data_IF_306641707357
#
_entry.id   IF_306641707357
#
_cell.length_a   1.000
_cell.length_b   1.000
_cell.length_c   1.000
_cell.angle_alpha   90.00
_cell.angle_beta   90.00
_cell.angle_gamma   90.00
#
_symmetry.space_group_name_H-M   'P 1'
#
loop_
_entity.id
_entity.type
_entity.pdbx_description
1 polymer ?
#
# COMPACT_ATOMS: atom_id res chain seq x y z
N UNK A 1 -50.36 -11.90 -26.91
CA UNK A 1 -50.05 -12.56 -25.50
C UNK A 1 -48.69 -13.36 -25.15
N UNK A 2 -48.44 -14.00 -25.92
CA UNK A 2 -47.18 -15.12 -26.05
C UNK A 2 -45.81 -13.97 -26.02
N UNK A 3 -45.76 -13.20 -26.93
CA UNK A 3 -44.63 -12.36 -27.19
C UNK A 3 -44.56 -11.01 -25.69
N UNK A 4 -45.70 -10.82 -25.24
CA UNK A 4 -45.77 -10.02 -23.50
C UNK A 4 -44.75 -10.45 -22.83
N UNK A 5 -44.94 -12.12 -22.60
CA UNK A 5 -44.64 -13.19 -21.74
C UNK A 5 -42.64 -12.98 -21.73
N UNK A 6 -42.42 -12.90 -23.26
CA UNK A 6 -40.93 -13.42 -23.31
C UNK A 6 -40.35 -11.73 -23.07
N UNK A 7 -41.55 -10.41 -23.08
CA UNK A 7 -40.44 -9.34 -23.07
C UNK A 7 -40.32 -9.00 -20.92
N UNK A 8 -41.59 -9.60 -20.73
CA UNK A 8 -41.37 -9.59 -19.56
C UNK A 8 -40.49 -10.49 -18.30
N UNK A 9 -40.35 -11.74 -19.25
CA UNK A 9 -38.92 -12.65 -18.77
C UNK A 9 -37.93 -11.71 -18.61
N UNK A 10 -37.82 -11.39 -19.88
CA UNK A 10 -36.35 -10.54 -20.30
C UNK A 10 -35.62 -9.37 -19.25
N UNK A 11 -37.13 -8.74 -18.95
CA UNK A 11 -37.02 -7.53 -17.78
C UNK A 11 -36.36 -8.07 -16.50
N UNK A 12 -37.54 -9.00 -16.21
CA UNK A 12 -36.65 -9.93 -14.82
C UNK A 12 -35.63 -10.51 -14.84
N UNK A 13 -35.12 -11.19 -16.01
CA UNK A 13 -33.41 -11.49 -15.84
C UNK A 13 -32.48 -10.22 -16.10
N UNK A 14 -32.88 -9.32 -16.28
CA UNK A 14 -32.14 -7.78 -16.23
C UNK A 14 -31.97 -7.78 -15.10
N UNK A 15 -33.12 -7.44 -14.66
CA UNK A 15 -33.23 -6.32 -13.06
C UNK A 15 -32.99 -8.09 -12.03
N UNK A 16 -32.68 -8.97 -12.12
CA UNK A 16 -31.91 -9.89 -11.22
C UNK A 16 -30.71 -9.98 -11.43
N UNK A 17 -29.88 -9.76 -12.78
CA UNK A 17 -28.45 -9.54 -12.61
C UNK A 17 -27.92 -7.91 -11.84
N UNK A 18 -28.54 -7.24 -10.96
CA UNK A 18 -28.65 -5.95 -10.52
C UNK A 18 -28.36 -6.30 -9.44
N UNK A 19 -28.78 -7.42 -8.46
CA UNK A 19 -28.58 -7.66 -7.11
C UNK A 19 -26.95 -7.97 -6.82
N UNK A 20 -25.65 -6.93 -7.08
CA UNK A 20 -24.69 -7.39 -6.54
C UNK A 20 -24.83 -7.33 -4.73
N UNK A 21 -24.67 -8.63 -4.22
CA UNK A 21 -24.31 -8.85 -2.98
C UNK A 21 -23.35 -8.02 -2.80
N UNK A 22 -23.47 -6.65 -2.45
CA UNK A 22 -22.73 -5.67 -1.80
C UNK A 22 -22.30 -6.31 -0.47
N UNK A 23 -21.54 -7.05 -0.35
CA UNK A 23 -20.69 -7.22 0.66
C UNK A 23 -20.55 -6.15 1.56
N UNK A 24 -21.07 -6.09 3.00
CA UNK A 24 -20.43 -4.75 3.93
C UNK A 24 -18.70 -5.16 3.83
N UNK A 25 -18.51 -3.59 4.28
CA UNK A 25 -16.93 -3.38 3.78
C UNK A 25 -16.88 -2.42 5.27
N UNK A 26 -15.69 -2.87 5.12
CA UNK A 26 -15.00 -1.42 6.95
C UNK A 26 -13.81 -1.12 6.11
N UNK A 27 -13.91 -0.27 6.67
CA UNK A 27 -12.60 1.07 6.02
C UNK A 27 -11.61 0.75 7.04
N UNK A 28 -10.56 0.96 6.75
CA UNK A 28 -9.45 0.92 7.81
C UNK A 28 -8.19 2.20 6.91
N UNK A 29 -7.49 2.40 8.23
CA UNK A 29 -6.50 3.75 7.45
C UNK A 29 -5.37 3.11 8.05
N UNK A 30 -4.50 3.27 7.17
CA UNK A 30 -3.19 3.31 7.59
C UNK A 30 -2.05 4.80 7.70
N UNK A 31 -1.64 4.78 9.16
CA UNK A 31 -1.36 6.04 9.13
C UNK A 31 -0.05 6.40 8.34
N UNK A 32 0.72 5.46 8.59
CA UNK A 32 1.48 5.56 8.21
C UNK A 32 2.36 5.84 6.80
N UNK A 33 1.20 5.37 5.92
CA UNK A 33 1.20 5.47 4.28
C UNK A 33 0.03 6.62 3.97
N UNK A 34 -0.67 7.35 4.98
CA UNK A 34 -1.73 8.17 4.98
C UNK A 34 -2.55 7.40 3.47
N UNK A 35 -3.33 6.49 3.67
CA UNK A 35 -4.00 5.46 2.75
C UNK A 35 -5.04 5.22 3.32
N UNK A 36 -6.05 4.95 3.08
CA UNK A 36 -7.68 4.15 3.19
C UNK A 36 -8.00 2.79 2.50
N UNK A 37 -8.07 2.01 2.89
CA UNK A 37 -8.88 0.71 1.98
C UNK A 37 -10.10 0.47 2.17
N UNK A 38 -10.87 -0.11 1.80
CA UNK A 38 -12.28 -0.76 2.12
C UNK A 38 -12.00 -1.98 2.11
N UNK A 39 -12.08 -2.68 2.75
CA UNK A 39 -12.00 -4.49 2.96
C UNK A 39 -13.33 -5.12 3.68
N UNK A 40 -13.71 -6.01 2.72
CA UNK A 40 -15.15 -7.13 3.27
C UNK A 40 -14.81 -7.60 4.80
N UNK A 41 -16.44 -6.93 5.29
CA UNK A 41 -16.37 -7.19 6.61
C UNK A 41 -15.98 -9.16 6.78
N UNK A 42 -15.89 -9.91 5.87
CA UNK A 42 -15.39 -11.54 5.62
C UNK A 42 -13.63 -11.85 6.57
N UNK A 43 -13.27 -10.54 6.27
CA UNK A 43 -11.79 -10.40 6.21
C UNK A 43 -11.59 -10.05 7.79
N UNK A 44 -10.58 -10.99 8.56
CA UNK A 44 -10.31 -10.48 9.59
C UNK A 44 -8.62 -9.31 9.52
N UNK A 45 -8.53 -8.43 10.11
CA UNK A 45 -7.53 -7.79 9.41
C UNK A 45 -6.65 -6.80 10.90
N UNK A 46 -5.43 -7.25 10.62
CA UNK A 46 -4.32 -6.79 11.75
C UNK A 46 -4.01 -5.51 10.44
N UNK A 47 -3.72 -4.39 11.76
CA UNK A 47 -3.03 -3.34 11.74
C UNK A 47 -1.97 -2.90 12.33
N UNK A 48 -0.80 -2.37 12.30
CA UNK A 48 0.13 -1.40 13.64
C UNK A 48 -0.31 -0.63 13.83
N UNK A 49 -2.14 0.32 13.78
CA UNK A 49 -2.63 1.36 14.38
C UNK A 49 -3.75 0.59 15.25
N UNK A 50 -3.88 -0.63 14.86
CA UNK A 50 -5.29 -0.98 15.65
C UNK A 50 -5.29 -0.87 17.03
N UNK A 51 -6.90 -0.79 17.42
CA UNK A 51 -6.82 -1.04 18.79
C UNK A 51 -6.44 -1.88 19.73
N UNK A 52 -6.40 -1.75 21.17
CA UNK A 52 -5.32 -2.57 21.93
C UNK A 52 -6.59 -3.84 22.50
N UNK A 53 -8.14 -3.26 22.42
CA UNK A 53 -8.97 -3.84 22.67
C UNK A 53 -9.79 -4.27 21.34
N UNK A 54 -8.95 -4.22 20.35
CA UNK A 54 -9.79 -4.91 19.45
C UNK A 54 -10.76 -6.17 18.98
N UNK A 55 -11.71 -6.71 18.71
CA UNK A 55 -12.45 -7.86 18.59
C UNK A 55 -11.98 -8.90 17.65
N UNK A 56 -10.69 -8.86 16.57
CA UNK A 56 -9.85 -9.50 16.47
C UNK A 56 -8.73 -10.08 16.87
N UNK A 57 -8.39 -9.58 18.02
CA UNK A 57 -7.29 -9.73 18.59
C UNK A 57 -7.87 -10.87 19.89
N UNK A 58 -8.98 -10.38 20.45
CA UNK A 58 -9.78 -11.02 21.33
C UNK A 58 -10.16 -12.66 20.95
N UNK A 59 -10.39 -12.49 19.60
CA UNK A 59 -10.84 -13.59 18.39
C UNK A 59 -9.93 -14.43 18.22
N UNK A 60 -8.47 -14.09 18.17
CA UNK A 60 -7.38 -14.96 18.15
C UNK A 60 -6.82 -14.83 19.21
N UNK A 61 -6.87 -14.74 20.25
CA UNK A 61 -6.07 -14.49 21.53
C UNK A 61 -4.71 -13.81 21.41
N UNK A 62 -4.38 -12.97 20.59
CA UNK A 62 -3.68 -11.99 20.83
C UNK A 62 -3.45 -11.07 21.27
N UNK A 63 -2.31 -10.37 21.30
CA UNK A 63 -1.84 -8.72 22.24
C UNK A 63 -1.81 -8.12 20.59
N UNK A 64 -1.95 -6.82 21.31
CA UNK A 64 -1.59 -5.35 20.17
C UNK A 64 0.14 -5.87 19.58
N UNK A 65 0.76 -5.82 21.02
CA UNK A 65 2.04 -5.92 21.23
C UNK A 65 2.60 -7.16 19.83
N UNK A 66 1.70 -8.61 20.12
CA UNK A 66 2.92 -9.50 19.65
C UNK A 66 2.31 -9.22 18.12
N UNK A 67 1.16 -8.66 17.80
CA UNK A 67 0.71 -8.26 16.46
C UNK A 67 1.34 -6.94 15.93
N UNK A 68 1.53 -6.29 16.05
CA UNK A 68 2.66 -5.03 16.18
C UNK A 68 4.50 -5.21 15.97
N UNK A 69 4.34 -6.10 16.64
CA UNK A 69 5.90 -7.07 16.39
C UNK A 69 6.04 -7.50 15.22
N UNK A 70 4.99 -8.16 14.80
CA UNK A 70 4.99 -9.50 13.91
C UNK A 70 5.23 -9.16 12.08
N UNK A 71 3.83 -8.15 12.31
CA UNK A 71 3.67 -6.81 11.37
C UNK A 71 5.11 -6.07 10.97
N UNK A 72 5.60 -5.34 12.03
CA UNK A 72 7.14 -4.86 11.77
C UNK A 72 8.08 -5.49 11.13
N UNK A 73 8.60 -6.98 11.80
CA UNK A 73 9.14 -7.83 11.34
C UNK A 73 8.84 -8.18 10.29
N UNK A 74 7.62 -8.14 9.55
CA UNK A 74 7.59 -8.80 7.68
C UNK A 74 7.46 -7.66 7.12
N UNK A 75 8.00 -6.65 7.63
CA UNK A 75 7.47 -5.13 6.89
C UNK A 75 6.17 -4.84 6.05
N UNK A 76 5.12 -5.21 6.94
CA UNK A 76 3.76 -4.99 6.71
C UNK A 76 3.16 -4.09 7.62
N UNK A 77 2.06 -3.32 6.82
CA UNK A 77 1.19 -1.93 7.42
C UNK A 77 0.04 -2.53 7.57
N UNK A 78 -0.22 -3.66 7.25
CA UNK A 78 -1.47 -4.55 6.77
C UNK A 78 -1.28 -5.74 6.50
N UNK A 79 -2.07 -6.79 7.21
CA UNK A 79 -2.32 -8.21 7.03
C UNK A 79 -4.09 -8.44 7.37
N UNK A 80 -4.91 -8.92 5.96
CA UNK A 80 -5.62 -9.26 5.78
C UNK A 80 -6.05 -10.27 5.49
N UNK A 81 -6.78 -11.86 6.57
CA UNK A 81 -7.28 -12.90 5.79
C UNK A 81 -8.63 -13.46 6.04
N UNK A 82 -9.20 -14.07 5.37
CA UNK A 82 -10.92 -14.76 5.33
C UNK A 82 -10.59 -16.14 7.10
N UNK A 83 -11.30 -16.73 7.18
CA UNK A 83 -11.99 -17.94 8.06
C UNK A 83 -11.34 -18.74 7.69
N UNK A 84 -11.02 -19.25 6.32
CA UNK A 84 -10.53 -20.63 5.21
C UNK A 84 -9.07 -20.21 5.48
N UNK A 85 -8.22 -19.02 5.56
CA UNK A 85 -7.08 -18.63 5.47
C UNK A 85 -6.33 -18.69 3.85
N UNK A 86 -7.30 -19.65 3.00
CA UNK A 86 -6.58 -19.89 1.49
C UNK A 86 -6.15 -18.29 0.49
N UNK A 87 -6.59 -17.53 1.46
CA UNK A 87 -6.74 -15.83 0.72
C UNK A 87 -5.95 -14.51 1.41
N UNK A 88 -4.84 -13.93 1.28
CA UNK A 88 -4.56 -13.12 2.12
C UNK A 88 -4.65 -11.86 1.21
N UNK A 89 -4.29 -10.46 2.04
CA UNK A 89 -4.87 -9.10 1.72
C UNK A 89 -3.40 -8.55 2.53
N UNK A 90 -1.87 -8.30 1.69
CA UNK A 90 -0.75 -7.58 2.75
C UNK A 90 -0.28 -6.32 2.19
N UNK A 91 -0.49 -5.26 2.62
CA UNK A 91 0.01 -4.09 2.36
C UNK A 91 1.42 -3.87 2.89
N UNK A 92 2.76 -3.57 2.10
CA UNK A 92 3.82 -3.24 2.71
C UNK A 92 4.60 -1.91 1.97
N UNK A 93 5.67 -1.17 2.34
CA UNK A 93 5.96 -0.15 1.79
C UNK A 93 7.15 -0.07 2.04
N UNK A 94 8.31 1.06 1.34
CA UNK A 94 9.63 0.85 1.47
C UNK A 94 9.92 2.72 0.98
N UNK A 95 10.37 3.47 1.56
CA UNK A 95 10.75 5.06 1.47
C UNK A 95 11.56 4.77 -0.15
N UNK A 96 11.92 5.96 -1.15
CA UNK A 96 12.27 5.83 -2.11
C UNK A 96 12.12 7.45 -2.66
N UNK A 97 13.22 8.11 -2.96
CA UNK A 97 13.26 9.04 -3.89
C UNK A 97 12.75 9.93 -4.82
N UNK A 98 11.75 8.85 -5.36
CA UNK A 98 10.93 9.02 -6.16
C UNK A 98 9.50 9.88 -5.43
N UNK A 99 8.64 11.00 -6.24
CA UNK A 99 7.55 11.54 -5.06
C UNK A 99 6.33 10.26 -5.77
N UNK A 100 6.50 9.93 -6.56
CA UNK A 100 5.03 9.38 -7.44
C UNK A 100 5.55 8.75 -8.76
N UNK A 101 4.53 7.53 -8.96
CA UNK A 101 5.20 6.76 -9.95
C UNK A 101 4.50 7.35 -11.55
N UNK A 102 3.07 8.72 -11.45
CA UNK A 102 2.19 8.90 -12.33
C UNK A 102 2.98 10.06 -12.87
N UNK A 103 4.83 10.34 -12.62
CA UNK A 103 5.70 10.96 -13.55
C UNK A 103 6.42 10.20 -14.62
N UNK A 104 6.60 8.99 -14.41
CA UNK A 104 6.99 7.97 -15.42
C UNK A 104 6.29 8.24 -16.96
N UNK A 105 7.26 8.19 -17.89
CA UNK A 105 6.28 8.13 -19.20
C UNK A 105 6.15 6.71 -19.68
N UNK A 106 5.26 6.04 -20.22
CA UNK A 106 5.42 5.05 -21.52
C UNK A 106 6.46 3.99 -21.56
N UNK A 107 7.11 4.50 -21.90
CA UNK A 107 9.30 3.87 -21.70
C UNK A 107 9.07 3.55 -20.55
N UNK A 108 9.07 4.45 -19.61
CA UNK A 108 9.97 4.74 -18.43
C UNK A 108 9.19 3.15 -17.64
N UNK A 109 7.68 3.58 -17.72
CA UNK A 109 7.18 2.24 -16.91
C UNK A 109 6.96 0.75 -17.44
N UNK A 110 7.44 0.79 -18.82
CA UNK A 110 7.51 -0.76 -19.44
C UNK A 110 9.23 -0.57 -19.15
N UNK A 111 10.40 -0.24 -18.69
CA UNK A 111 11.41 -0.68 -18.09
C UNK A 111 11.28 -1.02 -16.59
N UNK A 112 10.19 -0.26 -16.01
CA UNK A 112 10.24 -0.67 -14.48
C UNK A 112 9.31 -1.70 -14.43
N UNK A 113 8.62 -2.12 -15.50
CA UNK A 113 7.50 -3.66 -15.19
C UNK A 113 8.83 -4.79 -15.57
N UNK A 114 9.33 -4.24 -16.55
CA UNK A 114 10.93 -5.32 -16.91
C UNK A 114 11.90 -5.23 -15.81
N UNK A 115 12.17 -4.31 -15.00
CA UNK A 115 12.66 -4.82 -14.41
C UNK A 115 12.32 -5.28 -12.62
N UNK A 116 11.20 -5.13 -12.55
CA UNK A 116 10.47 -6.01 -11.43
C UNK A 116 10.35 -6.79 -12.07
N UNK A 117 9.88 -7.59 -13.47
CA UNK A 117 9.62 -8.85 -13.36
C UNK A 117 11.04 -9.96 -13.46
N UNK A 118 12.17 -9.49 -13.78
CA UNK A 118 13.50 -9.51 -13.59
C UNK A 118 13.97 -10.00 -12.17
N UNK A 119 13.73 -9.04 -11.15
CA UNK A 119 13.69 -8.57 -9.46
C UNK A 119 13.09 -10.07 -9.15
N UNK A 120 11.62 -10.50 -9.50
CA UNK A 120 10.89 -11.35 -8.92
C UNK A 120 11.13 -12.93 -9.67
N UNK A 121 11.79 -12.73 -10.55
CA UNK A 121 12.54 -14.03 -11.31
C UNK A 121 14.10 -14.38 -10.44
N UNK A 122 14.89 -13.36 -10.38
CA UNK A 122 16.03 -13.75 -9.85
C UNK A 122 15.66 -13.71 -8.24
N UNK A 123 14.94 -14.01 -7.49
CA UNK A 123 14.04 -13.95 -6.11
C UNK A 123 13.54 -15.33 -6.00
N UNK A 124 13.63 -16.22 -7.67
CA UNK A 124 12.95 -17.30 -7.41
C UNK A 124 11.65 -17.55 -7.55
N UNK A 125 10.98 -16.67 -8.33
CA UNK A 125 9.35 -16.54 -8.33
C UNK A 125 9.16 -16.69 -9.67
N UNK A 126 8.26 -17.38 -9.96
CA UNK A 126 7.08 -18.02 -11.50
C UNK A 126 6.55 -16.52 -12.02
N UNK A 127 7.16 -15.58 -12.68
CA UNK A 127 6.17 -14.03 -12.93
C UNK A 127 5.77 -15.38 -14.37
N UNK A 128 4.16 -15.01 -14.03
CA UNK A 128 3.32 -15.54 -15.11
C UNK A 128 2.91 -14.21 -15.91
N UNK A 129 3.25 -12.82 -15.31
CA UNK A 129 2.61 -11.80 -16.12
C UNK A 129 2.77 -10.67 -15.51
N UNK A 130 3.07 -9.73 -16.21
CA UNK A 130 3.36 -7.91 -15.55
C UNK A 130 3.22 -7.13 -16.72
N UNK A 131 2.43 -6.15 -15.96
CA UNK A 131 1.68 -5.12 -16.72
C UNK A 131 1.30 -3.99 -16.02
N UNK A 132 0.62 -2.59 -17.17
CA UNK A 132 0.89 -2.02 -16.39
C UNK A 132 -0.56 -1.40 -16.23
N UNK A 133 -1.14 -1.09 -15.18
CA UNK A 133 -2.61 -0.53 -14.94
C UNK A 133 -2.57 0.69 -14.64
N UNK A 134 -3.67 1.31 -15.08
CA UNK A 134 -3.83 3.20 -14.64
C UNK A 134 -5.58 2.88 -14.48
N UNK A 135 -5.72 3.63 -13.31
CA UNK A 135 -6.94 4.16 -13.03
C UNK A 135 -6.88 5.28 -12.63
N UNK A 136 -8.33 6.07 -11.93
CA UNK A 136 -8.37 7.18 -12.02
C UNK A 136 -7.28 8.10 -10.58
N UNK A 137 -7.02 7.04 -10.21
CA UNK A 137 -6.13 7.28 -8.53
C UNK A 137 -4.56 7.19 -8.62
N UNK A 138 -3.63 6.55 -9.64
CA UNK A 138 -2.85 6.41 -9.59
C UNK A 138 -2.52 5.39 -11.12
N UNK A 139 -1.00 5.15 -11.43
CA UNK A 139 -0.65 4.04 -12.09
C UNK A 139 -0.12 2.88 -11.01
N UNK A 140 -0.09 1.39 -11.77
CA UNK A 140 0.23 0.38 -11.24
C UNK A 140 1.27 -0.24 -12.12
N UNK A 141 2.13 -0.92 -11.53
CA UNK A 141 2.77 -2.15 -12.01
C UNK A 141 2.20 -3.19 -11.41
N UNK A 142 1.59 -4.18 -12.32
CA UNK A 142 0.69 -5.42 -12.04
C UNK A 142 1.37 -6.84 -12.20
N UNK A 143 1.54 -7.44 -11.43
CA UNK A 143 2.27 -8.79 -11.33
C UNK A 143 1.71 -9.51 -10.87
N UNK A 144 1.73 -10.91 -11.88
CA UNK A 144 1.06 -12.01 -11.34
C UNK A 144 2.27 -12.81 -11.07
N UNK A 145 2.63 -13.33 -9.91
CA UNK A 145 3.69 -14.46 -10.13
C UNK A 145 3.23 -15.97 -9.04
N UNK A 146 4.21 -17.73 -8.80
CA UNK A 146 4.51 -18.15 -8.59
C UNK A 146 5.12 -18.28 -7.42
N UNK A 147 4.74 -18.27 -5.95
CA UNK A 147 6.00 -18.38 -5.24
C UNK A 147 6.18 -19.72 -4.71
N UNK A 148 7.07 -20.93 -4.92
CA UNK A 148 6.76 -22.17 -4.81
C UNK A 148 6.53 -22.76 -3.45
N UNK A 149 6.88 -21.77 -2.40
CA UNK A 149 6.09 -22.37 -0.98
C UNK A 149 4.72 -21.81 -0.27
N UNK A 150 4.16 -20.73 -1.64
CA UNK A 150 3.08 -19.60 -1.15
C UNK A 150 2.30 -19.34 -2.17
N UNK A 151 2.31 -20.28 -2.92
CA UNK A 151 1.01 -20.25 -4.43
C UNK A 151 1.37 -19.21 -5.04
N UNK A 152 0.05 -18.78 -5.49
CA UNK A 152 0.21 -17.97 -6.49
C UNK A 152 -0.41 -16.46 -5.82
N UNK A 153 0.35 -15.45 -6.30
CA UNK A 153 -0.50 -13.87 -6.22
C UNK A 153 -0.36 -13.17 -6.97
N UNK A 154 -1.50 -12.09 -6.78
CA UNK A 154 -0.90 -10.93 -7.70
C UNK A 154 -1.13 -9.46 -6.73
N UNK A 155 0.49 -8.93 -7.59
CA UNK A 155 0.61 -7.50 -6.48
C UNK A 155 0.22 -6.15 -7.21
N UNK A 156 0.09 -5.41 -6.72
CA UNK A 156 0.23 -4.18 -7.60
C UNK A 156 1.27 -3.40 -6.47
N UNK A 157 2.09 -2.78 -7.39
CA UNK A 157 3.12 -2.39 -6.87
C UNK A 157 2.99 -0.51 -7.88
N UNK A 158 2.73 0.60 -6.58
CA UNK A 158 2.73 2.00 -6.87
C UNK A 158 3.87 2.59 -6.26
N UNK A 159 4.24 3.75 -6.90
CA UNK A 159 4.94 4.94 -6.26
C UNK A 159 4.15 5.78 -5.50
N UNK A 160 4.20 6.26 -4.54
CA UNK A 160 3.05 7.51 -4.08
C UNK A 160 3.59 8.02 -2.50
N UNK A 161 3.75 9.56 -2.72
CA UNK A 161 4.36 10.10 -1.49
C UNK A 161 5.49 9.86 -0.81
N UNK A 162 6.27 9.60 -2.24
CA UNK A 162 7.61 8.74 -1.52
C UNK A 162 7.74 7.61 -0.93
N UNK A 163 6.85 6.62 -1.10
CA UNK A 163 6.51 5.49 -0.87
C UNK A 163 6.34 4.29 -1.78
N UNK A 164 7.51 3.06 -1.74
CA UNK A 164 7.23 2.25 -3.40
C UNK A 164 5.89 1.75 -2.20
N UNK A 165 4.79 1.50 -2.69
CA UNK A 165 3.61 0.51 -2.06
C UNK A 165 2.67 -0.24 -2.56
N UNK A 166 3.38 -1.63 -1.92
CA UNK A 166 2.48 -3.22 -2.60
C UNK A 166 1.81 -3.07 -1.82
N UNK A 167 0.48 -3.57 -2.84
CA UNK A 167 -0.66 -4.54 -2.42
C UNK A 167 -0.73 -5.72 -3.02
N UNK A 168 -0.51 -6.45 -1.99
CA UNK A 168 -0.37 -8.07 -2.45
C UNK A 168 -1.37 -8.68 -2.13
N UNK A 169 -1.94 -9.72 -2.88
CA UNK A 169 -3.12 -10.67 -2.65
C UNK A 169 -2.60 -12.02 -3.09
N UNK A 170 -2.39 -13.00 -2.07
CA UNK A 170 -2.21 -14.45 -1.56
C UNK A 170 -3.49 -15.34 -2.08
N UNK A 171 -3.11 -16.23 -3.13
CA UNK A 171 -4.30 -17.47 -3.22
C UNK A 171 -3.00 -18.53 -3.48
N UNK A 172 -3.46 -19.44 -2.05
CA UNK A 172 -2.62 -20.21 -1.64
C UNK A 172 -2.62 -21.65 -2.62
N UNK A 173 -3.77 -22.03 -2.90
CA UNK A 173 -4.63 -23.17 -3.72
C UNK A 173 -5.15 -23.40 -4.53
N UNK A 174 -5.28 -22.02 -5.50
CA UNK A 174 -5.64 -21.41 -7.09
C UNK A 174 -4.99 -20.43 -7.78
N UNK A 175 -5.25 -20.76 -8.61
CA UNK A 175 -4.72 -19.71 -10.00
C UNK A 175 -5.79 -18.55 -9.26
N UNK A 176 -4.83 -17.15 -9.92
CA UNK A 176 -5.61 -16.01 -9.45
C UNK A 176 -6.37 -16.25 -10.52
N UNK A 177 -7.81 -16.62 -10.45
CA UNK A 177 -9.11 -16.23 -11.73
C UNK A 177 -9.40 -15.28 -11.83
N UNK A 178 -9.86 -15.00 -13.04
CA UNK A 178 -10.51 -13.80 -13.63
C UNK A 178 -10.98 -12.86 -12.48
N UNK A 179 -12.27 -14.13 -11.60
CA UNK A 179 -13.02 -13.55 -10.92
C UNK A 179 -12.37 -12.65 -9.60
N UNK A 180 -11.57 -13.52 -9.17
CA UNK A 180 -10.16 -13.06 -8.01
C UNK A 180 -9.36 -11.73 -8.00
N UNK A 181 -8.75 -11.60 -9.58
CA UNK A 181 -8.42 -10.71 -10.26
C UNK A 181 -9.53 -9.31 -9.88
N UNK A 182 -10.54 -9.47 -10.65
CA UNK A 182 -11.40 -8.38 -10.72
C UNK A 182 -11.90 -8.12 -8.98
N UNK A 183 -12.14 -8.87 -8.49
CA UNK A 183 -11.96 -8.65 -6.77
C UNK A 183 -11.27 -7.74 -6.33
N UNK A 184 -9.64 -8.01 -6.71
CA UNK A 184 -8.69 -7.35 -5.69
C UNK A 184 -8.34 -5.66 -6.76
N UNK A 185 -8.79 -6.45 -7.87
CA UNK A 185 -8.70 -4.75 -8.63
C UNK A 185 -9.44 -3.69 -8.17
N UNK A 186 -11.22 -4.33 -7.70
CA UNK A 186 -12.16 -3.55 -7.40
C UNK A 186 -11.68 -3.00 -6.06
N UNK A 187 -10.67 -3.46 -5.01
CA UNK A 187 -10.43 -2.92 -3.58
C UNK A 187 -9.58 -1.94 -3.86
N UNK A 188 -8.55 -2.33 -4.89
CA UNK A 188 -7.40 -1.26 -5.44
C UNK A 188 -8.35 0.19 -5.81
N UNK A 189 -8.83 -0.34 -6.99
CA UNK A 189 -9.74 0.88 -7.63
C UNK A 189 -10.24 2.03 -6.26
N UNK A 190 -10.63 1.46 -5.26
CA UNK A 190 -11.21 2.05 -4.15
C UNK A 190 -10.41 2.67 -3.05
N UNK A 191 -8.92 2.42 -3.55
CA UNK A 191 -7.99 2.94 -2.26
C UNK A 191 -8.00 4.31 -1.95
N UNK A 192 -7.72 5.15 -1.22
CA UNK A 192 -8.12 6.99 -1.34
C UNK A 192 -6.50 7.06 -0.03
N UNK A 193 -5.21 7.56 -1.56
CA UNK A 193 -4.46 7.97 -0.95
C UNK A 193 -4.90 9.46 -0.27
N UNK A 194 -3.96 10.00 0.87
CA UNK A 194 -5.10 11.20 1.67
C UNK A 194 -3.54 12.11 1.09
N UNK A 195 -3.64 13.13 1.11
CA UNK A 195 -2.72 14.58 0.92
C UNK A 195 -1.69 14.43 2.71
N UNK A 196 -0.50 14.14 2.63
CA UNK A 196 0.77 14.51 3.87
C UNK A 196 0.19 15.97 4.23
N UNK A 197 -0.28 15.50 5.82
CA UNK A 197 0.03 16.56 6.39
C UNK A 197 0.87 16.81 7.53
N UNK A 198 2.01 17.14 6.75
CA UNK A 198 3.44 16.69 7.55
C UNK A 198 4.07 18.02 7.89
N UNK A 199 4.04 19.10 9.06
CA UNK A 199 4.80 20.37 9.12
C UNK A 199 4.36 21.05 10.50
N UNK A 200 4.32 19.79 11.73
CA UNK A 200 4.24 19.98 13.01
C UNK A 200 5.27 19.24 13.83
N UNK A 201 6.49 19.70 14.16
CA UNK A 201 7.54 19.07 15.30
C UNK A 201 8.60 19.15 14.75
N UNK A 202 9.57 20.36 15.09
CA UNK A 202 10.70 20.15 15.03
C UNK A 202 11.14 19.67 16.65
N UNK A 203 11.73 18.33 16.47
CA UNK A 203 12.02 17.39 17.41
C UNK A 203 13.72 17.63 17.43
N UNK A 204 14.20 18.40 18.21
CA UNK A 204 15.95 18.31 18.17
C UNK A 204 16.45 16.92 18.41
N UNK A 205 17.48 16.92 17.10
CA UNK A 205 18.46 15.96 17.27
C UNK A 205 19.52 15.88 18.59
N UNK A 206 19.26 14.87 19.62
CA UNK A 206 20.20 14.42 20.81
C UNK A 206 20.40 13.44 19.96
N UNK A 207 22.46 13.19 20.17
CA UNK A 207 22.92 12.21 19.69
C UNK A 207 23.54 11.53 20.71
N UNK A 208 23.03 9.55 19.88
CA UNK A 208 23.36 9.08 21.36
C UNK A 208 24.88 8.67 21.62
N UNK A 209 25.43 8.74 22.65
CA UNK A 209 26.20 8.60 23.65
C UNK A 209 26.76 6.76 23.80
N UNK A 210 27.94 6.55 23.32
CA UNK A 210 28.44 5.37 23.14
C UNK A 210 28.74 5.04 24.73
N UNK A 211 28.36 3.42 25.46
CA UNK A 211 29.05 2.96 26.55
C UNK A 211 28.42 1.21 26.34
N UNK A 212 29.69 0.18 26.47
CA UNK A 212 29.69 -1.06 26.69
C UNK A 212 29.22 -0.98 28.17
N UNK A 213 28.86 -2.31 28.24
CA UNK A 213 28.88 -3.23 29.34
C UNK A 213 28.43 -4.90 28.92
N UNK A 214 29.38 -5.83 28.93
CA UNK A 214 28.98 -7.13 29.16
C UNK A 214 28.51 -7.85 30.41
N UNK A 215 27.29 -8.49 30.28
CA UNK A 215 27.13 -9.67 31.26
C UNK A 215 26.56 -10.61 30.82
N UNK A 216 26.51 -12.24 30.54
CA UNK A 216 25.87 -13.06 30.48
C UNK A 216 24.67 -13.87 31.44
N UNK A 217 23.60 -14.20 30.59
CA UNK A 217 22.99 -15.61 31.50
C UNK A 217 22.41 -16.34 31.09
N UNK A 218 22.40 -17.58 30.31
CA UNK A 218 21.41 -18.61 30.14
C UNK A 218 20.41 -19.04 31.42
N UNK A 219 19.41 -19.27 30.37
CA UNK A 219 18.53 -20.27 31.54
C UNK A 219 17.66 -20.77 30.53
N UNK A 220 17.19 -21.83 30.97
CA UNK A 220 16.69 -22.87 30.06
C UNK A 220 15.32 -23.20 30.52
N UNK A 221 14.72 -24.42 29.66
CA UNK A 221 13.44 -25.13 30.41
C UNK A 221 12.30 -23.97 29.63
N UNK A 222 11.38 -24.78 29.04
CA UNK A 222 10.68 -26.13 28.88
C UNK A 222 9.43 -26.54 28.12
N UNK A 223 8.94 -27.29 27.30
CA UNK A 223 8.13 -27.70 26.57
C UNK A 223 7.10 -27.23 27.22
N UNK A 224 5.89 -26.95 26.80
CA UNK A 224 4.12 -27.32 26.93
C UNK A 224 3.38 -27.49 25.97
N UNK A 225 3.00 -28.53 26.02
CA UNK A 225 2.00 -29.19 24.27
C UNK A 225 0.73 -28.94 24.74
N UNK A 226 0.40 -27.63 23.92
CA UNK A 226 -1.35 -27.60 23.63
C UNK A 226 -1.56 -27.67 21.95
N UNK A 227 -2.77 -28.32 22.13
CA UNK A 227 -3.96 -28.12 20.89
C UNK A 227 -3.92 -27.94 19.70
N UNK A 228 -4.19 -28.63 18.63
CA UNK A 228 -4.00 -28.73 17.01
C UNK A 228 -4.75 -27.73 16.19
N UNK A 229 -5.55 -26.12 17.06
CA UNK A 229 -5.73 -25.50 16.91
C UNK A 229 -5.03 -24.14 16.81
N UNK A 230 -3.69 -24.10 17.65
CA UNK A 230 -3.42 -23.01 18.36
C UNK A 230 -2.07 -22.29 17.13
N UNK A 231 -1.97 -23.64 15.98
CA UNK A 231 -1.28 -23.87 14.98
C UNK A 231 -1.26 -22.80 13.70
N UNK A 232 -2.14 -22.59 13.46
CA UNK A 232 -2.31 -22.24 12.03
C UNK A 232 -2.26 -20.50 11.72
N UNK A 233 -2.60 -19.67 12.48
CA UNK A 233 -2.63 -17.99 12.69
C UNK A 233 -0.98 -17.72 13.11
N UNK A 234 0.10 -18.24 14.00
CA UNK A 234 0.92 -18.15 14.04
C UNK A 234 1.60 -18.46 12.94
N UNK A 235 1.40 -19.35 12.17
CA UNK A 235 2.14 -19.60 10.92
C UNK A 235 1.68 -18.46 9.35
N UNK A 236 0.43 -18.40 9.45
CA UNK A 236 0.21 -16.97 8.81
C UNK A 236 0.85 -16.17 8.66
N UNK A 237 1.17 -15.42 9.79
CA UNK A 237 1.96 -14.48 10.05
C UNK A 237 3.00 -14.68 9.56
N UNK A 238 3.79 -15.78 9.87
CA UNK A 238 4.78 -16.28 9.76
C UNK A 238 5.53 -16.65 8.57
N UNK A 239 4.54 -16.92 7.15
CA UNK A 239 4.07 -17.46 6.42
C UNK A 239 3.95 -16.24 5.26
N UNK A 240 3.36 -14.89 5.73
CA UNK A 240 3.11 -13.86 4.83
C UNK A 240 4.50 -12.70 4.86
N UNK A 241 5.68 -13.00 5.79
CA UNK A 241 6.21 -12.08 5.93
C UNK A 241 7.81 -12.47 5.02
N UNK A 242 7.05 -13.01 3.77
CA UNK A 242 8.47 -12.99 2.76
C UNK A 242 8.52 -11.50 2.20
N UNK A 243 9.09 -10.79 2.59
CA UNK A 243 8.99 -9.48 2.07
C UNK A 243 9.88 -9.87 0.57
N UNK A 244 9.31 -9.92 -0.73
CA UNK A 244 9.93 -9.32 -1.39
C UNK A 244 10.59 -8.18 -1.95
N UNK A 245 10.80 -7.82 -0.77
CA UNK A 245 11.34 -6.27 -1.14
C UNK A 245 13.02 -6.05 -1.74
N UNK A 246 13.93 -7.30 -1.22
CA UNK A 246 15.02 -6.77 -1.49
C UNK A 246 15.45 -6.36 -2.70
N UNK A 247 14.87 -5.82 -3.80
CA UNK A 247 15.29 -5.70 -5.22
C UNK A 247 14.60 -4.72 -5.76
N UNK A 248 13.31 -4.07 -5.15
CA UNK A 248 12.16 -3.07 -5.78
C UNK A 248 12.88 -1.87 -5.31
N UNK A 249 13.86 -1.47 -4.42
CA UNK A 249 14.00 0.17 -4.57
C UNK A 249 15.73 0.61 -5.58
N UNK A 250 16.42 -0.87 -5.64
CA UNK A 250 17.24 -0.93 -6.74
C UNK A 250 16.99 -1.06 -8.02
N UNK A 251 15.23 -1.43 -8.31
CA UNK A 251 14.85 -1.11 -9.73
C UNK A 251 14.63 0.18 -10.02
N UNK A 252 13.97 0.83 -9.10
CA UNK A 252 13.85 1.92 -9.63
C UNK A 252 14.89 3.24 -9.88
N UNK A 253 15.76 2.92 -9.50
CA UNK A 253 17.39 3.79 -9.54
C UNK A 253 17.69 3.87 -11.21
N UNK A 254 18.38 2.09 -10.78
CA UNK A 254 18.60 1.38 -12.62
C UNK A 254 17.33 2.36 -13.82
N UNK A 255 16.17 2.13 -13.77
CA UNK A 255 15.00 2.85 -14.44
C UNK A 255 16.04 4.27 -14.74
N UNK A 256 15.71 5.19 -14.22
CA UNK A 256 15.94 6.54 -14.01
C UNK A 256 17.54 6.55 -14.77
N UNK A 257 18.32 5.56 -13.67
CA UNK A 257 19.72 5.97 -14.89
C UNK A 257 20.15 5.55 -16.38
N UNK A 258 19.11 4.43 -16.76
CA UNK A 258 18.86 4.12 -17.99
C UNK A 258 18.26 4.96 -18.95
N UNK A 259 17.35 5.52 -18.78
CA UNK A 259 16.38 6.60 -19.11
C UNK A 259 17.11 7.92 -19.77
N UNK A 260 18.80 7.86 -19.93
CA UNK A 260 19.41 9.09 -20.23
C UNK A 260 19.14 9.66 -21.60
N UNK A 261 17.87 10.25 -21.78
CA UNK A 261 17.41 10.96 -22.84
C UNK A 261 18.15 12.57 -22.37
N UNK A 262 19.06 13.04 -23.30
CA UNK A 262 20.01 14.29 -23.15
C UNK A 262 19.57 15.39 -22.94
N UNK A 263 18.08 15.95 -21.96
CA UNK A 263 18.03 17.42 -21.26
C UNK A 263 16.89 17.13 -19.76
N UNK A 264 17.50 16.43 -18.86
CA UNK A 264 16.42 16.36 -18.03
C UNK A 264 16.87 17.11 -16.27
N UNK A 265 18.23 17.01 -16.41
CA UNK A 265 19.63 17.41 -15.39
C UNK A 265 19.03 19.18 -15.37
N UNK A 266 19.24 19.76 -16.38
CA UNK A 266 18.58 20.85 -16.62
C UNK A 266 17.67 21.81 -16.37
N UNK A 267 16.51 20.95 -16.21
CA UNK A 267 15.08 20.79 -16.48
C UNK A 267 14.78 20.41 -14.64
N UNK A 268 15.85 20.04 -14.07
CA UNK A 268 15.66 19.58 -12.50
C UNK A 268 16.48 21.35 -12.07
N UNK A 269 17.33 21.01 -12.61
CA UNK A 269 18.28 22.57 -11.96
C UNK A 269 17.41 23.64 -11.94
N UNK A 270 16.22 23.86 -12.72
CA UNK A 270 15.86 24.98 -13.71
C UNK A 270 14.27 25.06 -12.54
N UNK A 271 13.85 23.63 -12.09
CA UNK A 271 12.54 23.70 -11.41
C UNK A 271 13.16 23.82 -9.77
N UNK A 272 14.48 23.39 -9.48
CA UNK A 272 14.52 23.34 -7.88
C UNK A 272 14.95 24.78 -7.96
N UNK A 273 15.79 25.94 -8.56
CA UNK A 273 15.97 27.09 -8.87
C UNK A 273 14.19 28.04 -9.21
N UNK A 274 13.30 27.84 -9.54
CA UNK A 274 11.76 28.01 -9.69
C UNK A 274 10.83 27.23 -8.57
N UNK A 275 11.14 26.61 -8.11
CA UNK A 275 10.60 26.05 -6.66
C UNK A 275 10.72 27.19 -5.41
N UNK A 276 11.88 26.96 -5.40
CA UNK A 276 12.44 27.72 -4.31
C UNK A 276 11.59 29.28 -4.08
N UNK A 277 11.05 29.65 -5.33
CA UNK A 277 10.31 30.92 -5.50
C UNK A 277 9.06 31.26 -5.44
N UNK A 278 8.13 30.41 -4.99
CA UNK A 278 7.04 30.24 -5.17
C UNK A 278 6.10 29.51 -3.72
N UNK A 279 6.83 29.16 -2.50
CA UNK A 279 5.90 28.42 -1.51
C UNK A 279 5.26 29.65 -0.64
N UNK A 280 3.64 29.72 -0.46
CA UNK A 280 3.00 30.56 -0.25
C UNK A 280 1.95 29.96 0.95
N UNK A 281 2.57 31.19 1.73
CA UNK A 281 2.08 30.63 3.52
C UNK A 281 0.60 31.56 3.71
N UNK A 282 -0.85 31.25 4.12
CA UNK A 282 -1.39 31.93 4.21
C UNK A 282 -1.23 32.87 5.23
N UNK A 283 -1.65 33.86 5.54
CA UNK A 283 -1.33 35.28 6.64
C UNK A 283 -2.31 35.36 8.00
N UNK A 284 -3.44 34.41 7.57
CA UNK A 284 -4.26 34.27 8.66
C UNK A 284 -4.26 33.28 9.64
N UNK A 285 -3.67 31.86 8.95
CA UNK A 285 -3.30 30.31 9.95
C UNK A 285 -1.98 29.80 9.48
N UNK A 286 -1.45 30.57 8.92
CA UNK A 286 -0.02 29.68 8.75
C UNK A 286 -0.08 28.52 7.94
N UNK A 287 -1.34 27.98 7.26
CA UNK A 287 -1.49 26.73 6.04
C UNK A 287 -0.33 27.17 5.24
N UNK A 288 0.24 26.17 4.55
CA UNK A 288 0.65 26.22 2.98
C UNK A 288 -0.13 26.04 2.00
N UNK A 289 -0.09 27.04 0.92
CA UNK A 289 -1.16 27.14 -0.31
C UNK A 289 -0.57 27.05 -1.58
N UNK A 290 -1.10 25.86 -2.08
CA UNK A 290 -1.05 25.21 -3.25
C UNK A 290 -1.03 26.91 -3.95
N UNK A 291 -0.20 26.64 -5.14
CA UNK A 291 -0.04 27.41 -6.16
C UNK A 291 -1.28 28.04 -6.89
N UNK A 292 -2.34 26.69 -7.30
CA UNK A 292 -3.27 27.05 -7.68
C UNK A 292 -4.87 27.46 -6.79
N UNK A 293 -4.51 26.86 -5.19
CA UNK A 293 -6.07 27.18 -4.64
C UNK A 293 -6.49 28.94 -4.63
N UNK A 294 -7.87 28.49 -4.67
CA UNK A 294 -8.69 29.97 -4.61
C UNK A 294 -8.59 30.48 -3.06
N UNK A 295 -8.83 29.87 -1.98
CA UNK A 295 -9.16 29.65 -0.94
C UNK A 295 -7.88 28.57 -0.06
N UNK A 296 -7.89 29.15 1.33
CA UNK A 296 -6.97 28.28 2.37
C UNK A 296 -7.69 26.78 2.50
N UNK A 297 -7.24 25.87 2.41
CA UNK A 297 -8.24 24.97 2.85
C UNK A 297 -8.05 23.96 4.03
N UNK A 298 -7.57 25.04 5.16
CA UNK A 298 -7.23 25.24 6.60
C UNK A 298 -8.47 26.03 6.89
N UNK A 299 -8.69 27.03 6.46
CA UNK A 299 -9.33 28.41 7.70
C UNK A 299 -10.28 28.84 6.56
N UNK A 300 -10.65 28.40 5.15
CA UNK A 300 -11.40 28.85 4.18
C UNK A 300 -10.95 30.92 3.99
N UNK A 301 -10.07 30.86 3.89
CA UNK A 301 -9.66 32.52 3.92
C UNK A 301 -9.21 32.81 2.34
N UNK A 302 -9.97 33.69 1.48
CA UNK A 302 -9.64 33.53 0.44
C UNK A 302 -8.12 33.63 -0.03
N UNK A 303 -7.58 33.34 -0.58
CA UNK A 303 -6.11 33.64 -1.16
C UNK A 303 -5.63 34.30 -2.18
N UNK A 304 -5.47 36.32 -1.94
CA UNK A 304 -4.76 36.97 -2.78
C UNK A 304 -3.51 37.34 -2.49
N UNK A 305 -2.87 38.55 -3.42
CA UNK A 305 -1.01 38.37 -3.43
C UNK A 305 -1.41 39.29 -2.10
N UNK A 306 -2.18 39.93 -1.61
CA UNK A 306 -2.12 40.66 -0.11
C UNK A 306 -2.11 39.87 1.12
N UNK A 307 -2.94 38.55 1.07
CA UNK A 307 -2.57 37.95 2.23
C UNK A 307 -1.54 36.48 2.19
N UNK A 308 -0.74 36.34 1.63
CA UNK A 308 -0.01 35.18 1.37
C UNK A 308 1.73 36.18 1.56
N UNK A 309 2.28 35.00 2.55
CA UNK A 309 3.59 35.44 2.51
C UNK A 309 4.73 34.43 2.17
N UNK A 310 5.70 35.29 1.30
CA UNK A 310 6.85 34.35 1.35
C UNK A 310 8.10 33.67 2.05
N UNK A 311 8.15 34.73 3.35
CA UNK A 311 9.03 33.48 4.57
C UNK A 311 8.47 33.89 5.99
N UNK A 312 8.67 33.15 6.67
CA UNK A 312 8.63 32.95 7.86
C UNK A 312 10.06 32.61 8.28
#
# INVERSE_FOLDING_TARGET
MKKIYSIILAFVFIMLSVFSANAETSTYYISDLNISIDLPDDYYVFTRDMDENSPVLEKFGYTKDYIVNSLTKGDLYLSAFTDSSNEDINISSREVEISDICIFDDDELEDLADSISKSYKKDGLDVLDCEVYVNTKSTFIVTKFFHPKHGNALDFYTINNYDIIQFTFWTYDKEVSESRQNFFTSIIDGIVFHAYSGLTATESIEAPQTSSDDVTNEADNSDANSSETDINVAIILIITAVSIFIASGIVVIAVLTKSNKPNRNTAIADITAKTESQIRYCTNCGNHISSADVFCSKCGTLVNRENTSEKL
#
